data_IF_562233667102
#
_entry.id   IF_562233667102
#
_cell.length_a   1.000
_cell.length_b   1.000
_cell.length_c   1.000
_cell.angle_alpha   90.00
_cell.angle_beta   90.00
_cell.angle_gamma   90.00
#
_symmetry.space_group_name_H-M   'P 1'
#
loop_
_entity.id
_entity.type
_entity.pdbx_description
1 polymer ?
#
# COMPACT_ATOMS: atom_id res chain seq x y z
N UNK A 1 2.09 -2.23 15.59
CA UNK A 1 3.34 -0.77 15.08
C UNK A 1 2.80 -1.76 13.21
N UNK A 2 2.68 -0.94 12.50
CA UNK A 2 3.48 -1.16 11.13
C UNK A 2 4.73 -0.55 10.42
N UNK A 3 5.13 -2.05 9.68
CA UNK A 3 6.86 -1.83 9.05
C UNK A 3 6.38 -2.02 7.65
N UNK A 4 7.14 -1.34 7.10
CA UNK A 4 7.28 -1.24 5.58
C UNK A 4 8.31 -1.42 4.78
N UNK A 5 8.56 -2.95 4.20
CA UNK A 5 9.84 -3.08 3.71
C UNK A 5 9.67 -2.29 2.13
N UNK A 6 10.39 -1.72 1.75
CA UNK A 6 10.25 -0.83 0.27
C UNK A 6 11.65 -1.52 -0.61
N UNK A 7 10.86 -2.08 -1.81
CA UNK A 7 11.85 -2.65 -2.62
C UNK A 7 11.81 -1.89 -3.96
N UNK A 8 12.79 -1.27 -4.73
CA UNK A 8 12.22 -0.97 -5.82
C UNK A 8 13.31 -1.42 -7.21
N UNK A 9 12.08 -2.13 -8.01
CA UNK A 9 12.93 -2.81 -9.00
C UNK A 9 12.91 -2.29 -10.36
N UNK A 10 12.68 -0.56 -10.54
CA UNK A 10 12.73 0.20 -11.38
C UNK A 10 13.65 1.53 -10.02
N UNK A 11 15.04 1.89 -11.63
CA UNK A 11 15.51 3.01 -11.34
C UNK A 11 15.12 4.05 -11.44
N UNK A 12 14.24 4.19 -12.76
CA UNK A 12 13.48 5.69 -13.04
C UNK A 12 12.47 6.16 -11.79
N UNK A 13 12.51 5.61 -10.75
CA UNK A 13 11.95 6.09 -9.30
C UNK A 13 12.46 6.78 -8.49
N UNK A 14 14.00 6.94 -8.60
CA UNK A 14 14.76 7.99 -8.23
C UNK A 14 14.83 9.08 -8.74
N UNK A 15 14.36 9.33 -9.41
CA UNK A 15 14.12 10.75 -10.37
C UNK A 15 13.15 11.48 -9.93
N UNK A 16 12.23 10.86 -8.65
CA UNK A 16 10.87 11.60 -8.13
C UNK A 16 11.25 11.02 -6.73
N UNK A 17 11.88 9.80 -6.25
CA UNK A 17 11.97 9.44 -4.92
C UNK A 17 13.83 9.24 -4.87
N UNK A 18 14.43 10.51 -3.75
CA UNK A 18 15.96 9.88 -4.28
C UNK A 18 16.23 8.62 -3.28
N UNK A 19 15.30 8.98 -2.37
CA UNK A 19 15.35 7.41 -1.12
C UNK A 19 13.72 7.00 -0.80
N UNK A 20 13.22 6.11 -1.46
CA UNK A 20 12.10 5.61 -1.78
C UNK A 20 11.87 5.37 -0.01
N UNK A 21 12.66 4.53 -0.01
CA UNK A 21 12.79 3.37 1.61
C UNK A 21 13.01 4.57 2.72
N UNK A 22 13.28 5.64 3.06
CA UNK A 22 13.40 6.68 3.76
C UNK A 22 12.13 7.65 4.43
N UNK A 23 11.74 7.75 3.07
CA UNK A 23 10.41 8.61 2.25
C UNK A 23 9.01 7.72 3.26
N UNK A 24 9.38 6.24 2.82
CA UNK A 24 8.16 5.08 3.30
C UNK A 24 7.81 5.32 4.91
N UNK A 25 9.82 4.88 5.30
CA UNK A 25 9.44 5.53 6.74
C UNK A 25 9.40 6.14 7.49
N UNK A 26 9.29 7.56 7.11
CA UNK A 26 8.94 9.18 7.55
C UNK A 26 7.23 8.67 7.76
N UNK A 27 6.95 8.54 6.86
CA UNK A 27 5.51 8.23 6.49
C UNK A 27 4.72 7.11 7.56
N UNK A 28 5.37 6.16 7.50
CA UNK A 28 5.02 5.09 8.29
C UNK A 28 5.50 5.74 10.32
N UNK A 29 6.28 6.25 10.58
CA UNK A 29 6.43 7.01 11.78
C UNK A 29 5.16 7.70 12.11
N UNK A 30 4.69 8.55 11.26
CA UNK A 30 3.93 9.36 11.42
C UNK A 30 2.09 8.47 11.50
N UNK A 31 1.61 7.69 10.56
CA UNK A 31 0.74 7.19 10.53
C UNK A 31 0.85 6.12 11.93
N UNK A 32 2.15 5.51 12.30
CA UNK A 32 2.20 4.70 13.75
C UNK A 32 2.16 5.68 14.47
N UNK A 33 2.01 7.15 14.60
CA UNK A 33 2.25 7.36 15.78
C UNK A 33 0.59 7.93 16.20
N UNK A 34 -0.59 7.90 15.52
CA UNK A 34 -1.92 8.26 15.30
C UNK A 34 -2.66 7.24 15.64
N UNK A 35 -2.11 5.70 14.35
CA UNK A 35 -2.80 4.45 14.28
C UNK A 35 -2.55 3.40 15.26
N UNK A 36 -3.42 3.34 16.57
CA UNK A 36 -3.07 2.94 17.90
C UNK A 36 -4.17 1.59 17.61
N UNK A 37 -4.82 0.90 16.85
CA UNK A 37 -5.67 -0.04 16.62
C UNK A 37 -5.12 -1.23 16.91
N UNK A 38 -3.98 -1.38 16.58
CA UNK A 38 -3.27 -3.02 16.33
C UNK A 38 -1.67 -2.77 17.20
N UNK A 39 -1.93 -1.90 18.47
CA UNK A 39 -0.79 -1.43 18.98
C UNK A 39 -0.24 -2.60 19.33
N UNK A 40 -0.29 -3.42 19.79
CA UNK A 40 0.22 -5.13 20.48
C UNK A 40 0.54 -5.69 19.71
N UNK A 41 0.56 -5.61 18.48
CA UNK A 41 1.19 -6.54 17.15
C UNK A 41 2.47 -5.39 16.38
N UNK A 42 2.86 -6.21 15.63
CA UNK A 42 3.72 -5.72 14.64
C UNK A 42 3.23 -6.63 13.29
N UNK A 43 3.00 -5.88 12.14
CA UNK A 43 1.94 -5.67 11.10
C UNK A 43 3.26 -5.17 10.29
N UNK A 44 3.42 -6.34 9.17
CA UNK A 44 4.88 -5.72 8.11
C UNK A 44 4.35 -6.58 7.01
N UNK A 45 4.68 -5.67 5.82
CA UNK A 45 4.25 -5.86 4.84
C UNK A 45 5.60 -5.44 3.48
N UNK A 46 4.97 -5.84 1.80
CA UNK A 46 6.30 -5.29 0.92
C UNK A 46 5.37 -4.29 0.32
N UNK A 47 6.46 -3.10 0.06
CA UNK A 47 5.81 -2.14 -0.98
C UNK A 47 6.99 -2.07 -2.10
N UNK A 48 6.69 -3.14 -3.13
CA UNK A 48 7.25 -2.90 -4.14
C UNK A 48 7.24 -1.70 -5.27
N UNK A 49 8.06 -1.14 -5.76
CA UNK A 49 8.00 0.24 -6.98
C UNK A 49 8.47 -0.02 -8.02
N UNK A 50 7.36 -0.42 -9.13
CA UNK A 50 7.67 -0.91 -10.07
C UNK A 50 7.39 -0.39 -11.61
N UNK A 51 7.23 -0.40 -12.77
CA UNK A 51 6.96 0.05 -13.93
C UNK A 51 5.72 -1.05 -14.61
N UNK A 52 5.22 -0.58 -15.66
CA UNK A 52 3.54 -1.24 -16.38
C UNK A 52 4.06 -2.37 -17.05
N UNK A 53 5.86 -2.99 -17.36
CA UNK A 53 5.89 -4.25 -17.66
C UNK A 53 5.33 -5.19 -16.53
N UNK A 54 6.52 -5.01 -15.61
CA UNK A 54 6.13 -5.98 -14.56
C UNK A 54 4.85 -5.79 -14.01
N UNK A 55 4.17 -4.61 -13.49
CA UNK A 55 2.66 -5.38 -13.19
C UNK A 55 1.93 -4.98 -14.00
N UNK A 56 2.07 -5.71 -15.13
CA UNK A 56 1.22 -6.06 -16.43
C UNK A 56 1.60 -7.86 -16.22
N UNK A 57 2.67 -8.03 -16.03
CA UNK A 57 2.91 -9.49 -15.57
C UNK A 57 1.95 -10.10 -14.44
N UNK A 58 2.24 -9.44 -13.66
CA UNK A 58 1.59 -9.96 -12.21
C UNK A 58 -0.05 -9.71 -12.07
N UNK A 59 -0.36 -8.90 -12.96
CA UNK A 59 -1.97 -8.62 -13.41
C UNK A 59 -2.51 -10.09 -13.75
N UNK A 60 -1.79 -10.27 -14.86
CA UNK A 60 -1.68 -11.59 -15.91
C UNK A 60 -1.47 -12.40 -15.15
N UNK A 61 -0.82 -12.53 -13.64
CA UNK A 61 -0.59 -13.84 -13.41
C UNK A 61 -1.44 -14.37 -12.12
N UNK A 62 -1.77 -13.80 -11.75
CA UNK A 62 -2.35 -13.93 -10.48
C UNK A 62 -3.55 -13.20 -10.60
N UNK A 63 -4.12 -12.20 -11.54
CA UNK A 63 -5.49 -11.74 -11.56
C UNK A 63 -6.50 -12.46 -12.74
N UNK A 64 -5.39 -12.89 -13.59
CA UNK A 64 -5.98 -13.60 -14.95
C UNK A 64 -6.15 -12.03 -16.02
N UNK A 65 -5.66 -10.88 -15.81
CA UNK A 65 -6.00 -9.95 -16.39
C UNK A 65 -4.79 -9.30 -17.36
N UNK A 66 -4.42 -9.48 -18.41
CA UNK A 66 -3.50 -9.03 -19.44
C UNK A 66 -3.54 -7.33 -19.70
N UNK A 67 -3.61 -6.85 -18.37
CA UNK A 67 -3.41 -5.19 -18.90
C UNK A 67 -2.19 -4.39 -17.36
N UNK A 68 -1.93 -3.19 -17.66
CA UNK A 68 -1.54 -2.88 -16.97
C UNK A 68 -2.13 -1.84 -15.98
N UNK A 69 -2.28 -1.75 -14.47
CA UNK A 69 -2.92 -0.70 -13.54
C UNK A 69 -2.12 -0.16 -12.77
N UNK A 70 -2.37 0.72 -11.88
CA UNK A 70 -1.33 2.00 -11.00
C UNK A 70 -1.07 1.24 -9.64
N UNK A 71 -1.98 0.40 -9.05
CA UNK A 71 -1.72 -0.38 -7.94
C UNK A 71 -2.22 -1.73 -8.12
N UNK A 72 -1.28 -2.71 -8.04
CA UNK A 72 -2.00 -3.79 -7.21
C UNK A 72 -1.52 -4.34 -5.50
N UNK A 73 -2.43 -5.29 -5.06
CA UNK A 73 -2.46 -5.49 -3.18
C UNK A 73 -2.88 -7.11 -3.36
N UNK A 74 -1.68 -7.68 -2.82
CA UNK A 74 -1.77 -9.30 -2.51
C UNK A 74 -1.98 -9.55 -1.02
N UNK A 75 -3.08 -9.17 -0.09
CA UNK A 75 -3.39 -9.76 0.81
C UNK A 75 -3.12 -10.94 1.31
N UNK A 76 -2.41 -11.36 1.96
CA UNK A 76 -1.49 -12.66 2.87
C UNK A 76 -2.69 -13.30 3.23
N UNK A 77 -4.03 -12.41 4.04
CA UNK A 77 -5.08 -13.53 4.53
C UNK A 77 -6.49 -13.19 4.28
N UNK A 78 -7.22 -13.80 4.53
CA UNK A 78 -8.78 -13.00 4.46
C UNK A 78 -9.19 -12.29 5.26
N UNK A 79 -10.24 -11.77 5.37
CA UNK A 79 -10.30 -11.00 6.71
C UNK A 79 -10.86 -11.88 7.59
N UNK A 80 -11.34 -12.90 7.66
CA UNK A 80 -11.16 -13.79 8.64
C UNK A 80 -10.10 -14.02 9.51
N UNK A 81 -9.20 -14.77 8.44
CA UNK A 81 -7.94 -14.93 9.14
C UNK A 81 -7.16 -13.86 9.28
N UNK A 82 -7.42 -12.63 9.68
CA UNK A 82 -6.24 -11.65 9.92
C UNK A 82 -7.16 -11.28 11.11
N UNK A 83 -8.13 -11.46 11.20
CA UNK A 83 -8.90 -11.30 12.55
C UNK A 83 -8.37 -12.17 13.76
N UNK A 84 -8.26 -13.51 13.11
CA UNK A 84 -7.72 -14.89 14.00
C UNK A 84 -5.86 -14.43 14.44
N UNK A 85 -5.13 -13.94 13.01
CA UNK A 85 -4.33 -13.79 13.49
C UNK A 85 -3.73 -12.50 14.32
N UNK A 86 -4.61 -11.76 14.73
CA UNK A 86 -4.03 -10.30 15.19
C UNK A 86 -4.95 -10.51 16.64
N UNK A 87 -5.44 -11.37 16.77
CA UNK A 87 -5.57 -12.20 18.58
C UNK A 87 -4.23 -13.03 19.02
N UNK A 88 -3.89 -14.02 18.12
CA UNK A 88 -3.12 -14.87 18.43
C UNK A 88 -1.20 -14.69 18.63
N UNK A 89 -1.21 -13.91 17.02
CA UNK A 89 0.47 -13.42 16.66
C UNK A 89 0.71 -12.20 16.87
N UNK A 90 1.83 -11.88 17.37
CA UNK A 90 2.69 -10.81 17.47
C UNK A 90 3.52 -10.04 16.78
N UNK A 91 3.46 -11.20 15.60
CA UNK A 91 3.88 -10.51 14.40
C UNK A 91 3.37 -11.52 13.28
N UNK A 92 3.02 -10.27 12.27
CA UNK A 92 2.12 -10.53 11.24
C UNK A 92 2.03 -9.82 10.02
N UNK A 93 2.76 -10.70 8.93
CA UNK A 93 2.75 -10.13 7.74
C UNK A 93 1.38 -10.32 6.62
N UNK A 94 1.26 -8.97 6.16
CA UNK A 94 0.18 -8.81 5.63
C UNK A 94 -0.17 -8.77 4.62
N UNK A 95 1.04 -8.94 3.43
CA UNK A 95 1.23 -9.22 1.64
C UNK A 95 2.11 -8.40 1.53
N UNK A 96 1.67 -7.98 -0.09
CA UNK A 96 2.57 -7.00 -1.03
C UNK A 96 1.52 -5.94 -1.44
N UNK A 97 2.09 -4.97 -1.68
CA UNK A 97 1.33 -3.92 -2.12
C UNK A 97 2.62 -3.32 -3.56
N UNK A 98 2.28 -3.48 -4.41
CA UNK A 98 3.08 -2.75 -5.67
C UNK A 98 2.29 -1.92 -6.51
N UNK A 99 3.08 -0.87 -6.71
CA UNK A 99 2.73 0.20 -7.12
C UNK A 99 3.75 0.77 -8.87
N UNK A 100 2.85 0.93 -9.70
CA UNK A 100 3.55 1.49 -10.86
C UNK A 100 3.82 2.80 -11.07
N UNK A 101 4.79 3.41 -11.44
CA UNK A 101 5.17 4.93 -11.69
C UNK A 101 4.78 5.30 -12.91
N UNK A 102 4.58 4.95 -13.95
CA UNK A 102 3.88 4.87 -15.40
C UNK A 102 2.69 5.56 -15.24
N UNK A 103 1.99 5.03 -14.26
CA UNK A 103 0.16 5.47 -14.02
C UNK A 103 0.26 6.67 -12.81
N UNK A 104 0.94 7.26 -12.38
CA UNK A 104 1.42 8.06 -11.36
C UNK A 104 0.97 9.12 -12.05
N UNK A 105 -0.18 9.96 -11.80
CA UNK A 105 -0.35 11.70 -12.93
C UNK A 105 0.88 12.73 -11.95
N UNK A 106 0.56 13.73 -13.52
CA UNK A 106 1.36 15.19 -12.89
C UNK A 106 2.81 14.83 -12.03
N UNK A 107 3.25 13.82 -12.98
CA UNK A 107 5.04 13.51 -12.40
C UNK A 107 5.60 14.66 -12.48
N UNK A 108 5.28 15.77 -13.40
CA UNK A 108 6.01 17.47 -12.73
C UNK A 108 6.29 17.90 -11.83
N UNK A 109 4.71 17.87 -10.94
CA UNK A 109 4.84 18.19 -10.10
C UNK A 109 4.84 17.89 -9.44
N UNK A 110 5.83 18.02 -7.92
CA UNK A 110 6.45 16.64 -6.82
C UNK A 110 5.46 16.72 -6.04
N UNK A 111 4.32 17.96 -5.50
CA UNK A 111 3.32 17.48 -4.47
C UNK A 111 2.17 16.98 -4.88
N UNK A 112 2.22 17.17 -6.24
CA UNK A 112 1.12 16.08 -6.71
C UNK A 112 1.48 14.74 -7.16
N UNK A 113 3.01 14.31 -7.30
CA UNK A 113 3.11 13.19 -7.34
C UNK A 113 3.39 12.54 -6.09
N UNK A 114 3.59 13.26 -4.80
CA UNK A 114 3.77 12.72 -3.56
C UNK A 114 2.33 12.42 -3.36
N UNK A 115 1.18 13.29 -3.41
CA UNK A 115 -0.07 13.38 -3.17
C UNK A 115 -0.91 11.75 -3.44
N UNK A 116 -0.41 11.56 -4.96
CA UNK A 116 -0.81 10.60 -5.56
C UNK A 116 -0.35 8.75 -5.38
N UNK A 117 1.37 9.11 -5.35
CA UNK A 117 1.79 8.12 -4.54
C UNK A 117 1.30 7.70 -3.05
N UNK A 118 1.51 8.36 -2.42
CA UNK A 118 0.54 8.13 -0.88
C UNK A 118 -0.63 7.60 -1.14
N UNK A 119 -1.80 8.26 -1.76
CA UNK A 119 -3.15 7.62 -2.21
C UNK A 119 -2.54 6.15 -2.38
N UNK A 120 -2.17 5.92 -4.07
CA UNK A 120 -1.70 4.76 -4.05
C UNK A 120 -1.20 3.45 -2.93
N UNK A 121 -0.33 3.85 -2.31
CA UNK A 121 0.63 3.09 -1.51
C UNK A 121 -0.49 2.72 -0.16
N UNK A 122 -1.18 4.03 0.34
CA UNK A 122 -1.90 3.81 1.63
C UNK A 122 -3.89 2.61 0.78
N UNK A 123 -4.24 2.80 -0.42
CA UNK A 123 -5.15 2.12 -0.40
C UNK A 123 -4.64 0.75 -0.98
N UNK A 124 -3.60 0.62 -1.10
CA UNK A 124 -2.91 -1.18 -1.00
C UNK A 124 -2.97 -1.44 0.41
N UNK A 125 -2.23 -0.82 1.23
CA UNK A 125 -2.88 -0.86 2.47
C UNK A 125 -3.97 -1.28 3.43
N UNK A 126 -4.97 -0.66 3.00
CA UNK A 126 -6.21 -0.46 3.69
C UNK A 126 -6.75 -1.95 3.04
N UNK A 127 -6.78 -2.72 1.70
CA UNK A 127 -6.51 -3.74 0.80
C UNK A 127 -6.23 -4.84 1.92
N UNK A 128 -4.56 -4.48 2.16
CA UNK A 128 -3.88 -5.77 3.23
C UNK A 128 -4.31 -5.97 4.54
N UNK A 129 -5.24 -4.92 4.63
CA UNK A 129 -5.91 -5.72 6.47
C UNK A 129 -7.55 -5.59 6.06
N UNK A 130 -7.89 -6.11 4.76
CA UNK A 130 -8.87 -6.88 4.20
C UNK A 130 -10.31 -6.15 4.05
N UNK A 131 -9.81 -4.83 3.93
CA UNK A 131 -10.95 -4.05 2.80
C UNK A 131 -10.94 -4.21 1.79
N UNK A 132 -12.61 -4.04 1.05
CA UNK A 132 -12.33 -4.35 -0.32
C UNK A 132 -13.78 -3.58 -0.51
N UNK A 133 -13.65 -2.68 -1.99
CA UNK A 133 -14.79 -2.02 -2.74
C UNK A 133 -15.67 -2.90 -3.56
N UNK A 134 -15.96 -4.13 -3.73
CA UNK A 134 -16.65 -4.61 -4.36
C UNK A 134 -18.06 -4.35 -4.14
N UNK A 135 -19.10 -3.94 -3.57
CA UNK A 135 -20.04 -3.08 -2.92
C UNK A 135 -20.18 -2.22 -2.49
N UNK A 136 -20.76 -0.82 -2.79
CA UNK A 136 -20.84 0.17 -2.58
C UNK A 136 -20.76 0.92 -1.08
N UNK A 137 -21.29 -0.17 -0.18
CA UNK A 137 -21.16 0.11 1.61
C UNK A 137 -20.37 0.01 1.70
N UNK A 138 -19.17 -0.98 0.73
CA UNK A 138 -17.40 -1.17 1.41
C UNK A 138 -16.91 -0.36 0.81
N UNK A 139 -17.12 0.35 -0.41
CA UNK A 139 -15.99 1.35 -1.25
C UNK A 139 -16.31 2.76 0.00
N UNK A 140 -17.49 3.06 0.54
CA UNK A 140 -17.72 4.17 1.82
C UNK A 140 -16.88 3.87 2.74
N UNK A 141 -17.27 2.72 3.39
CA UNK A 141 -15.31 2.07 4.49
C UNK A 141 -14.63 2.29 4.23
N UNK A 142 -14.09 2.12 3.16
CA UNK A 142 -12.73 1.90 3.07
C UNK A 142 -12.41 3.35 2.48
N UNK A 143 -13.20 3.95 1.77
CA UNK A 143 -12.77 5.26 1.75
C UNK A 143 -12.18 6.20 2.73
N UNK A 144 -13.15 6.31 3.78
CA UNK A 144 -13.44 6.82 5.13
C UNK A 144 -11.72 6.12 5.79
N UNK A 145 -11.21 5.23 5.53
CA UNK A 145 -10.11 4.62 6.30
C UNK A 145 -8.97 5.07 5.87
N UNK A 146 -8.91 4.96 4.30
CA UNK A 146 -8.32 5.65 3.40
C UNK A 146 -7.68 7.18 3.75
N UNK A 147 -8.97 7.99 3.61
CA UNK A 147 -9.10 9.44 4.02
C UNK A 147 -8.11 9.72 5.55
N UNK A 148 -8.67 8.96 6.26
CA UNK A 148 -7.80 9.04 7.75
C UNK A 148 -6.30 8.18 7.97
N UNK A 149 -6.11 7.53 6.85
CA UNK A 149 -4.33 7.28 6.97
C UNK A 149 -3.84 8.57 6.34
N UNK A 150 -4.73 8.78 5.66
CA UNK A 150 -3.83 10.03 4.43
C UNK A 150 -3.70 11.11 5.19
N UNK A 151 -4.25 11.65 5.85
CA UNK A 151 -4.48 12.62 7.23
C UNK A 151 -3.35 12.30 8.29
N UNK A 152 -2.95 10.72 8.83
CA UNK A 152 -1.77 10.59 9.17
C UNK A 152 -0.72 10.83 8.87
N UNK A 153 -0.44 11.11 7.67
CA UNK A 153 0.78 11.30 7.17
C UNK A 153 1.51 12.57 6.84
N UNK A 154 0.32 13.83 7.31
CA UNK A 154 0.88 15.04 7.66
C UNK A 154 1.78 15.34 8.73
#
# INVERSE_FOLDING_TARGET
MIKINTISNNESWKRYLKNPNLFIQNKIKKLNKNFKKYNKNILFCSLVLTGSNEIKKLNKNFRKKNKTTDVLSFPFYTKQEFKKKIKNDKEIYLGDIIVNLSKIKDKKNKINFLSEFNKLWIHGLVHLFGYDHKKNSDFLIMSKIEKKFISYLN
#
